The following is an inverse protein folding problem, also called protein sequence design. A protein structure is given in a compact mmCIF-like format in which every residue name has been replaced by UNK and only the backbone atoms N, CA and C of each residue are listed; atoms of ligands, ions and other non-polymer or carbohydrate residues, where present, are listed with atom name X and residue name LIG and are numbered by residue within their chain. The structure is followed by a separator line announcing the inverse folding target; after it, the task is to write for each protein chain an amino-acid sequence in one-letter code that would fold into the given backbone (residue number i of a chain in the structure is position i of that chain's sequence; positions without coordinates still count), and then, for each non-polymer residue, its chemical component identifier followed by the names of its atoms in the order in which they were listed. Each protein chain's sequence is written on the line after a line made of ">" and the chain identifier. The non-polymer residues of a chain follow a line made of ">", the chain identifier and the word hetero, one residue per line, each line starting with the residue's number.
data_IF_618805935798
#
_entry.id   IF_618805935798
#
_cell.length_a   1.000
_cell.length_b   1.000
_cell.length_c   1.000
_cell.angle_alpha   90.00
_cell.angle_beta   90.00
_cell.angle_gamma   90.00
#
_symmetry.space_group_name_H-M   'P 1'
#
loop_
_entity.id
_entity.type
_entity.pdbx_description
1 polymer ?
#
# COMPACT_ATOMS: atom_id res chain seq x y z
N UNK A 1 -21.54 11.09 5.78
CA UNK A 1 -20.81 10.73 6.40
C UNK A 1 -19.80 10.00 6.13
N UNK A 2 -19.97 10.41 4.02
CA UNK A 2 -18.42 10.45 3.59
C UNK A 2 -17.52 11.46 3.46
N UNK A 3 -18.10 12.63 3.21
CA UNK A 3 -17.25 14.10 3.87
C UNK A 3 -16.62 14.04 5.06
N UNK A 4 -17.15 13.44 5.94
CA UNK A 4 -16.41 12.99 7.67
C UNK A 4 -15.26 12.75 7.43
N UNK A 5 -15.35 11.32 6.89
CA UNK A 5 -13.93 10.32 6.68
C UNK A 5 -12.74 10.85 5.54
N UNK A 6 -12.90 12.27 5.34
CA UNK A 6 -11.78 12.67 4.41
C UNK A 6 -11.80 14.06 5.17
N UNK A 7 -12.10 14.40 5.88
CA UNK A 7 -12.05 15.81 6.39
C UNK A 7 -11.42 15.69 8.13
N UNK A 8 -11.51 14.86 8.48
CA UNK A 8 -10.99 14.23 9.88
C UNK A 8 -9.88 13.98 9.51
N UNK A 9 -9.26 13.17 8.46
CA UNK A 9 -7.74 12.61 8.11
C UNK A 9 -6.92 14.26 7.86
N UNK A 10 -7.92 15.22 6.55
CA UNK A 10 -7.46 16.32 5.94
C UNK A 10 -6.79 17.19 7.37
N UNK A 11 -7.81 16.99 8.46
CA UNK A 11 -7.81 17.90 9.01
C UNK A 11 -6.52 17.44 10.22
N UNK A 12 -6.30 16.49 10.59
CA UNK A 12 -5.65 15.68 11.22
C UNK A 12 -3.60 16.06 10.35
N UNK A 13 -3.92 16.21 8.88
CA UNK A 13 -2.69 16.49 8.63
C UNK A 13 -2.37 17.95 8.58
N UNK A 14 -3.15 18.33 8.31
CA UNK A 14 -3.38 20.03 8.65
C UNK A 14 -2.83 20.65 9.90
N UNK A 15 -3.31 20.02 10.96
CA UNK A 15 -3.00 19.94 12.15
C UNK A 15 -1.06 19.70 12.33
N UNK A 16 -0.97 18.36 12.00
CA UNK A 16 -0.34 17.93 12.27
C UNK A 16 0.94 19.12 11.49
N UNK A 17 0.21 19.03 10.46
CA UNK A 17 1.62 20.35 9.80
C UNK A 17 1.73 21.73 10.37
N UNK A 18 0.70 22.08 10.84
CA UNK A 18 0.53 23.71 11.05
C UNK A 18 1.13 23.39 12.74
N UNK A 19 1.37 22.11 13.33
CA UNK A 19 2.17 22.12 14.46
C UNK A 19 3.70 22.05 14.39
N UNK A 20 3.72 21.60 13.07
CA UNK A 20 5.21 21.55 12.71
C UNK A 20 6.09 22.37 11.86
N UNK A 21 5.04 23.42 11.25
CA UNK A 21 5.19 24.85 11.05
C UNK A 21 5.59 25.90 12.41
N UNK A 22 4.45 25.69 13.35
CA UNK A 22 5.14 25.99 14.60
C UNK A 22 6.08 26.02 15.35
N UNK A 23 6.41 24.38 15.17
CA UNK A 23 7.55 24.18 15.92
C UNK A 23 8.87 24.28 14.86
N UNK A 24 9.19 24.42 13.40
CA UNK A 24 9.85 25.36 13.05
C UNK A 24 9.93 26.77 13.28
N UNK A 25 8.92 27.46 13.80
CA UNK A 25 9.12 29.18 14.36
C UNK A 25 10.45 29.10 15.28
N UNK A 26 11.07 29.89 14.89
CA UNK A 26 11.99 30.39 15.90
C UNK A 26 12.24 30.39 16.79
N UNK A 27 12.95 29.88 18.31
CA UNK A 27 12.17 29.66 20.07
C UNK A 27 13.01 31.94 20.14
N UNK A 28 12.49 32.31 20.78
CA UNK A 28 12.95 33.82 21.17
C UNK A 28 14.19 33.38 22.08
N UNK A 29 15.04 32.22 22.66
CA UNK A 29 16.33 31.99 23.21
C UNK A 29 17.14 32.76 21.89
N UNK A 30 18.52 33.55 21.57
CA UNK A 30 19.11 33.43 20.70
C UNK A 30 20.07 33.18 20.67
N UNK A 31 19.85 31.70 19.63
CA UNK A 31 20.85 30.74 19.15
C UNK A 31 21.77 31.85 17.97
N UNK A 32 22.86 32.29 18.00
CA UNK A 32 23.54 33.14 17.40
C UNK A 32 23.17 32.70 15.49
N UNK A 33 22.48 33.81 14.91
CA UNK A 33 21.88 33.64 13.34
C UNK A 33 22.75 32.61 12.46
N UNK A 34 24.23 32.85 12.97
CA UNK A 34 25.39 32.35 12.13
C UNK A 34 25.26 30.48 11.87
N UNK A 35 24.82 30.09 13.31
CA UNK A 35 24.88 29.04 13.29
C UNK A 35 23.53 27.99 12.77
N UNK A 36 22.69 28.59 13.09
CA UNK A 36 21.16 28.18 12.28
C UNK A 36 21.18 28.24 10.91
N UNK A 37 22.02 28.87 10.38
CA UNK A 37 22.08 28.80 8.64
C UNK A 37 23.09 27.54 8.32
N UNK A 38 24.14 27.02 9.06
CA UNK A 38 24.88 26.17 8.36
C UNK A 38 24.06 24.80 9.09
N UNK A 39 23.80 24.39 10.34
CA UNK A 39 23.25 23.43 10.57
C UNK A 39 21.80 23.24 9.92
N UNK A 40 20.77 24.27 9.26
CA UNK A 40 19.68 24.19 8.84
C UNK A 40 20.33 24.02 7.37
N UNK A 41 21.18 24.00 6.53
CA UNK A 41 21.64 23.31 5.09
C UNK A 41 21.59 22.35 5.62
N UNK A 42 22.71 21.66 6.71
CA UNK A 42 22.89 20.16 6.87
C UNK A 42 21.95 19.33 6.86
N UNK A 43 20.84 19.97 7.99
CA UNK A 43 19.29 19.18 7.96
C UNK A 43 18.55 18.34 6.68
N UNK A 44 18.72 20.20 6.12
CA UNK A 44 17.85 20.12 4.85
C UNK A 44 18.27 18.58 4.13
N UNK A 45 20.08 18.97 3.43
CA UNK A 45 20.29 17.75 3.09
C UNK A 45 20.03 16.36 3.23
N UNK A 46 20.54 16.90 4.23
CA UNK A 46 20.55 14.63 5.22
C UNK A 46 18.72 14.45 4.48
N UNK A 47 17.72 15.37 5.21
CA UNK A 47 16.87 14.73 5.07
C UNK A 47 16.07 14.60 3.78
N UNK A 48 16.33 15.78 2.44
CA UNK A 48 16.67 15.16 1.41
C UNK A 48 17.06 14.42 1.02
N UNK A 49 18.36 13.44 0.81
CA UNK A 49 18.85 12.21 0.62
C UNK A 49 18.44 11.35 1.16
N UNK A 50 17.61 11.19 2.63
CA UNK A 50 17.31 10.40 2.70
C UNK A 50 15.79 10.34 2.44
N UNK A 51 14.68 11.40 1.66
CA UNK A 51 13.72 11.48 1.19
C UNK A 51 14.00 10.35 -0.04
N UNK A 52 14.97 10.55 -1.02
CA UNK A 52 15.39 9.96 -1.95
C UNK A 52 15.12 8.42 -1.91
N UNK A 53 15.90 8.37 -0.96
CA UNK A 53 16.37 6.71 -0.51
C UNK A 53 14.39 5.93 0.32
N UNK A 54 14.07 6.98 0.64
CA UNK A 54 12.83 6.24 1.53
C UNK A 54 12.17 5.96 -0.05
N UNK A 55 11.96 7.19 -0.47
CA UNK A 55 11.08 6.90 -2.01
C UNK A 55 11.40 6.15 -3.05
N UNK A 56 12.75 5.84 -3.29
CA UNK A 56 12.91 4.96 -4.30
C UNK A 56 12.61 3.50 -3.90
N UNK A 57 12.24 2.99 -5.28
CA UNK A 57 11.73 1.69 -5.42
C UNK A 57 10.75 1.10 -4.02
N UNK A 58 9.73 2.42 -3.62
CA UNK A 58 9.20 1.69 -2.42
C UNK A 58 7.85 0.87 -2.94
N UNK A 59 7.22 0.88 -4.14
CA UNK A 59 6.51 0.01 -4.86
C UNK A 59 5.74 -0.11 -5.42
N UNK A 60 4.83 -0.61 -6.63
CA UNK A 60 4.59 -0.06 -8.03
C UNK A 60 3.35 1.35 -7.67
N UNK A 61 3.42 1.96 -8.62
CA UNK A 61 2.20 2.70 -8.59
C UNK A 61 0.90 2.35 -9.38
N UNK A 62 1.12 1.32 -9.93
CA UNK A 62 -0.08 0.54 -10.78
C UNK A 62 -0.38 -0.82 -10.54
N UNK A 63 -1.57 -0.91 -9.57
CA UNK A 63 -1.97 -2.39 -9.58
C UNK A 63 -3.76 -2.31 -10.49
N UNK A 64 -4.10 -3.14 -10.21
CA UNK A 64 -5.35 -3.02 -10.35
C UNK A 64 -6.71 -2.22 -9.32
N UNK A 65 -7.31 -1.86 -9.98
CA UNK A 65 -7.99 -0.92 -9.18
C UNK A 65 -9.77 -1.32 -9.31
N UNK A 66 -10.06 -2.02 -10.08
CA UNK A 66 -10.70 -2.31 -10.62
C UNK A 66 -11.78 -3.76 -10.21
N UNK A 67 -12.41 -4.01 -9.57
CA UNK A 67 -12.78 -5.72 -8.87
C UNK A 67 -14.21 -5.98 -9.55
N UNK A 68 -14.14 -7.65 -9.99
CA UNK A 68 -15.27 -7.89 -10.51
C UNK A 68 -15.68 -8.66 -8.87
N UNK A 69 -16.89 -8.44 -8.93
CA UNK A 69 -17.47 -9.01 -7.30
C UNK A 69 -18.22 -10.30 -8.02
N UNK A 70 -18.05 -11.16 -6.90
CA UNK A 70 -18.99 -12.50 -7.19
C UNK A 70 -19.32 -13.05 -5.79
N UNK A 71 -20.81 -13.76 -5.96
CA UNK A 71 -21.19 -14.08 -4.95
C UNK A 71 -20.95 -15.31 -4.83
N UNK A 72 -21.29 -16.38 -3.70
CA UNK A 72 -21.36 -17.80 -3.91
C UNK A 72 -21.51 -18.92 -4.66
N UNK A 73 -20.81 -19.37 -5.29
CA UNK A 73 -21.47 -20.11 -6.55
C UNK A 73 -21.91 -19.32 -8.03
N UNK A 74 -21.06 -18.12 -8.33
CA UNK A 74 -21.44 -17.05 -8.94
C UNK A 74 -20.41 -17.01 -10.17
N UNK A 75 -20.17 -17.08 -11.51
CA UNK A 75 -19.32 -17.65 -12.74
C UNK A 75 -19.37 -16.32 -13.00
N UNK A 76 -17.72 -15.46 -13.47
CA UNK A 76 -17.43 -15.10 -14.94
C UNK A 76 -16.95 -15.77 -15.58
N UNK A 77 -17.39 -16.18 -17.28
CA UNK A 77 -16.56 -17.15 -18.43
C UNK A 77 -15.84 -15.56 -19.14
N UNK A 78 -14.96 -15.92 -19.53
CA UNK A 78 -14.19 -15.55 -20.88
C UNK A 78 -14.38 -16.60 -22.20
N UNK A 79 -14.64 -15.61 -22.90
CA UNK A 79 -14.46 -16.38 -24.29
C UNK A 79 -13.07 -15.82 -24.75
N UNK A 80 -12.47 -16.47 -25.11
CA UNK A 80 -11.64 -16.54 -25.94
C UNK A 80 -11.58 -16.13 -27.98
N UNK A 81 -10.24 -15.37 -28.50
CA UNK A 81 -10.97 -15.21 -29.94
C UNK A 81 -10.77 -17.09 -30.73
N UNK A 82 -9.87 -17.63 -30.06
CA UNK A 82 -9.98 -19.02 -30.59
C UNK A 82 -9.94 -20.00 -29.50
N UNK A 83 -9.17 -21.14 -29.84
CA UNK A 83 -8.77 -22.11 -28.53
C UNK A 83 -7.44 -22.07 -28.73
N UNK A 84 -6.93 -21.95 -27.33
CA UNK A 84 -5.46 -21.34 -27.23
C UNK A 84 -5.23 -22.37 -26.21
N UNK A 85 -3.67 -22.67 -26.09
CA UNK A 85 -2.82 -23.11 -25.44
C UNK A 85 -2.69 -22.16 -23.98
N UNK A 86 -3.20 -22.31 -23.00
CA UNK A 86 -3.19 -21.60 -21.59
C UNK A 86 -1.53 -22.07 -20.86
N UNK A 87 -0.23 -21.32 -20.87
CA UNK A 87 0.59 -21.78 -20.01
C UNK A 87 1.04 -21.00 -18.80
N UNK A 88 -0.15 -19.47 -18.97
CA UNK A 88 0.51 -19.30 -17.52
C UNK A 88 -0.88 -18.37 -17.25
N UNK A 89 -1.47 -18.35 -16.24
CA UNK A 89 -2.27 -17.61 -15.81
C UNK A 89 -1.99 -16.48 -14.21
N UNK A 90 -1.97 -15.57 -14.45
CA UNK A 90 -1.57 -14.88 -13.47
C UNK A 90 -3.13 -13.96 -12.89
N UNK A 91 -3.98 -13.73 -11.78
CA UNK A 91 -4.82 -13.00 -11.03
C UNK A 91 -4.52 -12.29 -9.75
N UNK A 92 -5.03 -10.99 -9.83
CA UNK A 92 -4.86 -10.19 -8.93
C UNK A 92 -6.21 -10.06 -7.96
N UNK A 93 -5.86 -10.61 -6.48
CA UNK A 93 -7.01 -10.38 -5.20
C UNK A 93 -7.59 -9.09 -5.00
N UNK A 94 -8.43 -9.30 -4.61
CA UNK A 94 -9.40 -8.28 -3.87
C UNK A 94 -9.96 -8.25 -2.33
N UNK A 95 -10.54 -8.04 -1.88
CA UNK A 95 -11.38 -7.79 -0.40
C UNK A 95 -11.98 -9.80 -0.34
N UNK A 96 -12.08 -9.67 0.45
CA UNK A 96 -12.63 -11.03 1.06
C UNK A 96 -12.11 -12.19 1.11
N UNK A 97 -12.28 -13.43 1.61
CA UNK A 97 -11.49 -14.63 1.52
C UNK A 97 -12.24 -15.67 1.46
N UNK A 98 -11.61 -16.79 0.50
CA UNK A 98 -12.31 -17.87 -0.09
C UNK A 98 -11.60 -18.63 -1.19
N UNK A 99 -11.71 -19.08 -1.88
CA UNK A 99 -11.06 -19.37 -3.42
C UNK A 99 -12.20 -19.37 -4.81
N UNK A 100 -11.47 -19.36 -6.11
CA UNK A 100 -12.02 -19.83 -7.50
C UNK A 100 -11.82 -21.08 -7.50
N UNK A 101 -12.94 -21.42 -8.10
CA UNK A 101 -12.55 -22.73 -9.40
C UNK A 101 -11.98 -21.93 -10.77
N UNK A 102 -11.06 -22.45 -11.15
CA UNK A 102 -11.02 -22.03 -12.70
C UNK A 102 -11.39 -23.57 -13.65
N UNK A 103 -12.04 -23.50 -14.41
CA UNK A 103 -12.45 -24.29 -15.34
C UNK A 103 -12.15 -23.79 -16.77
N UNK A 104 -11.96 -24.68 -18.26
CA UNK A 104 -11.75 -24.50 -19.10
C UNK A 104 -13.03 -25.39 -20.55
N UNK A 105 -12.89 -25.05 -21.35
CA UNK A 105 -14.12 -25.79 -22.07
C UNK A 105 -13.30 -24.95 -23.64
N UNK A 106 -13.79 -25.98 -24.68
CA UNK A 106 -13.57 -25.70 -25.74
C UNK A 106 -15.13 -25.40 -26.66
N UNK A 107 -16.35 -25.83 -25.87
CA UNK A 107 -17.32 -25.09 -26.79
C UNK A 107 -18.21 -24.34 -26.16
N UNK A 108 -18.03 -24.05 -24.64
CA UNK A 108 -18.50 -23.10 -23.79
C UNK A 108 -19.99 -23.74 -22.79
N UNK A 109 -19.58 -24.87 -22.85
CA UNK A 109 -20.63 -25.81 -22.82
C UNK A 109 -20.33 -26.58 -21.53
N UNK A 110 -19.51 -27.50 -21.98
CA UNK A 110 -18.72 -28.43 -21.12
C UNK A 110 -17.93 -28.11 -20.64
N UNK A 111 -17.37 -27.97 -18.83
CA UNK A 111 -16.37 -27.54 -18.43
C UNK A 111 -15.54 -28.29 -17.76
N UNK A 112 -14.40 -28.49 -17.86
CA UNK A 112 -13.65 -28.98 -17.22
C UNK A 112 -12.55 -27.98 -16.13
N UNK A 113 -12.05 -28.73 -14.86
CA UNK A 113 -11.48 -28.20 -13.88
C UNK A 113 -10.00 -28.26 -14.33
N UNK A 114 -9.62 -26.61 -14.61
CA UNK A 114 -8.46 -26.80 -14.47
C UNK A 114 -6.84 -26.33 -13.29
N UNK A 115 -8.29 -26.11 -12.61
CA UNK A 115 -6.97 -25.64 -10.79
C UNK A 115 -8.05 -25.01 -10.07
N UNK A 116 -7.07 -24.16 -8.65
CA UNK A 116 -8.18 -23.55 -8.07
C UNK A 116 -7.19 -22.12 -8.34
N UNK A 117 -8.02 -21.09 -7.79
CA UNK A 117 -7.22 -19.57 -7.65
C UNK A 117 -7.76 -19.39 -5.88
N UNK A 118 -6.55 -19.48 -4.69
CA UNK A 118 -6.97 -19.69 -3.10
C UNK A 118 -7.01 -17.97 -3.28
N UNK A 119 -7.84 -17.29 -2.46
CA UNK A 119 -7.77 -15.69 -2.21
C UNK A 119 -7.99 -16.28 -0.46
N UNK A 120 -6.86 -16.67 0.57
CA UNK A 120 -6.88 -16.62 1.61
C UNK A 120 -6.15 -15.11 2.31
N UNK A 121 -6.54 -14.53 3.58
CA UNK A 121 -6.51 -13.76 4.18
C UNK A 121 -4.78 -13.26 3.92
N UNK A 122 -4.29 -14.05 3.77
CA UNK A 122 -2.64 -13.28 3.66
C UNK A 122 -2.33 -12.78 2.40
N UNK A 123 -3.41 -13.20 1.18
CA UNK A 123 -3.11 -13.02 -0.16
C UNK A 123 -3.88 -12.01 -0.94
N UNK A 124 -4.18 -11.07 -0.24
CA UNK A 124 -5.36 -10.15 -0.78
C UNK A 124 -4.32 -9.16 -0.88
N UNK A 125 -4.58 -8.08 -2.30
CA UNK A 125 -3.81 -7.23 -3.18
C UNK A 125 -2.80 -8.02 -3.58
N UNK A 126 -2.55 -9.38 -4.01
CA UNK A 126 -1.46 -9.59 -4.70
C UNK A 126 -1.79 -10.09 -6.00
N UNK A 127 -1.04 -10.52 -6.72
CA UNK A 127 -0.65 -11.02 -7.89
C UNK A 127 -0.16 -12.93 -7.53
N UNK A 128 -0.86 -13.58 -8.46
CA UNK A 128 -1.18 -14.95 -7.93
C UNK A 128 -1.23 -15.78 -9.13
N UNK A 129 -0.69 -17.42 -8.73
CA UNK A 129 -1.14 -18.10 -10.11
C UNK A 129 -1.92 -18.72 -9.30
N UNK A 130 -3.05 -19.92 -10.12
CA UNK A 130 -3.87 -21.02 -9.74
C UNK A 130 -2.72 -21.98 -9.22
N UNK A 131 -3.16 -22.61 -8.33
CA UNK A 131 -2.44 -24.19 -8.18
C UNK A 131 -3.45 -24.89 -9.48
N UNK A 132 -2.62 -25.75 -10.66
CA UNK A 132 -3.19 -26.90 -11.34
C UNK A 132 -3.68 -27.78 -10.89
N UNK A 133 -5.08 -28.20 -11.18
CA UNK A 133 -5.90 -29.20 -11.24
C UNK A 133 -4.38 -30.60 -12.13
N UNK A 134 -4.20 -31.74 -11.46
CA UNK A 134 -4.01 -32.95 -12.19
C UNK A 134 -4.11 -33.22 -13.69
N UNK A 135 -5.88 -33.03 -13.78
CA UNK A 135 -6.30 -33.57 -15.15
C UNK A 135 -6.73 -31.96 -15.79
N UNK A 136 -5.86 -30.19 -15.49
CA UNK A 136 -5.77 -29.26 -16.48
C UNK A 136 -5.90 -29.80 -17.88
N UNK A 137 -6.91 -29.17 -19.28
CA UNK A 137 -6.88 -28.91 -20.07
C UNK A 137 -5.55 -28.14 -20.53
N UNK A 138 -4.93 -28.36 -21.78
CA UNK A 138 -3.85 -28.27 -22.09
C UNK A 138 -4.00 -26.46 -22.88
N UNK A 139 -5.53 -26.54 -23.04
CA UNK A 139 -5.75 -25.70 -24.23
C UNK A 139 -7.68 -25.19 -23.91
N UNK A 140 -8.15 -24.28 -24.20
CA UNK A 140 -9.71 -24.01 -24.11
C UNK A 140 -9.84 -22.54 -25.05
N UNK A 141 -10.88 -22.45 -25.61
CA UNK A 141 -11.73 -21.38 -26.04
C UNK A 141 -12.63 -20.33 -24.95
N UNK A 142 -12.91 -21.11 -24.19
CA UNK A 142 -13.69 -20.41 -22.75
C UNK A 142 -13.32 -20.87 -21.47
N UNK A 143 -13.08 -19.89 -20.61
CA UNK A 143 -11.92 -19.61 -19.47
C UNK A 143 -13.32 -19.25 -18.26
N UNK A 144 -13.56 -20.22 -17.45
CA UNK A 144 -14.78 -19.61 -15.84
C UNK A 144 -13.91 -19.86 -14.76
N UNK A 145 -14.35 -18.93 -14.52
CA UNK A 145 -13.92 -18.42 -12.66
C UNK A 145 -15.31 -18.89 -12.20
N UNK A 146 -15.82 -19.43 -11.04
CA UNK A 146 -16.80 -19.62 -9.63
C UNK A 146 -15.91 -19.26 -8.90
N UNK A 147 -16.82 -18.45 -7.92
CA UNK A 147 -16.28 -18.43 -6.71
C UNK A 147 -16.96 -18.81 -5.61
N UNK A 148 -16.22 -19.76 -4.65
CA UNK A 148 -17.05 -20.29 -3.41
C UNK A 148 -17.76 -19.66 -2.13
N UNK A 149 -17.39 -18.45 -1.81
CA UNK A 149 -17.97 -17.12 -1.18
C UNK A 149 -18.24 -15.79 -2.36
N UNK A 150 -18.73 -14.75 -1.41
CA UNK A 150 -18.81 -13.24 -1.65
C UNK A 150 -16.88 -12.76 -1.68
N UNK A 151 -16.33 -12.75 -2.96
CA UNK A 151 -15.10 -12.21 -3.37
C UNK A 151 -14.87 -11.42 -4.16
N UNK A 152 -13.81 -9.98 -4.15
CA UNK A 152 -13.52 -9.17 -5.42
C UNK A 152 -12.43 -10.11 -5.68
N UNK A 153 -12.45 -9.98 -7.29
CA UNK A 153 -11.19 -10.97 -8.57
C UNK A 153 -10.98 -9.39 -9.32
N UNK A 154 -9.77 -8.96 -9.41
CA UNK A 154 -9.06 -7.93 -9.85
C UNK A 154 -8.94 -8.46 -11.53
N UNK A 155 -7.76 -7.92 -12.22
CA UNK A 155 -7.11 -8.99 -12.91
C UNK A 155 -7.28 -10.30 -13.28
N UNK A 156 -7.43 -10.82 -14.63
CA UNK A 156 -6.76 -12.18 -14.77
C UNK A 156 -6.57 -11.89 -16.33
N UNK A 157 -5.27 -12.55 -16.28
CA UNK A 157 -4.52 -12.74 -17.23
C UNK A 157 -4.01 -13.78 -18.21
N UNK A 158 -4.25 -14.58 -19.18
CA UNK A 158 -4.00 -15.50 -19.82
C UNK A 158 -2.87 -15.55 -20.62
N UNK A 159 -1.35 -16.06 -20.36
CA UNK A 159 -0.96 -15.98 -21.18
C UNK A 159 -0.14 -17.43 -21.94
N UNK A 160 -0.04 -17.03 -23.10
CA UNK A 160 0.32 -18.38 -24.18
C UNK A 160 1.87 -18.76 -23.49
N UNK A 161 2.79 -19.76 -24.17
CA UNK A 161 3.66 -20.11 -24.45
C UNK A 161 5.38 -19.10 -24.69
N UNK A 162 4.75 -18.39 -24.73
CA UNK A 162 5.89 -16.85 -25.53
C UNK A 162 5.36 -16.03 -24.29
N UNK A 163 4.57 -16.05 -23.48
CA UNK A 163 4.33 -15.06 -22.12
C UNK A 163 3.49 -14.05 -22.86
N UNK A 164 2.84 -13.83 -24.76
CA UNK A 164 1.79 -13.42 -24.55
C UNK A 164 0.59 -13.42 -24.11
N UNK A 165 -0.38 -12.41 -24.43
CA UNK A 165 -1.71 -12.05 -23.66
C UNK A 165 -2.40 -13.15 -24.64
N UNK A 166 -3.16 -14.00 -24.17
CA UNK A 166 -4.31 -14.19 -24.97
C UNK A 166 -5.57 -13.60 -25.09
N UNK A 167 -6.36 -12.88 -26.21
CA UNK A 167 -6.73 -12.07 -26.09
C UNK A 167 -8.41 -12.39 -25.97
N UNK A 168 -9.00 -11.42 -24.93
CA UNK A 168 -10.65 -12.13 -24.34
C UNK A 168 -11.71 -11.49 -25.55
N UNK A 169 -11.98 -11.74 -26.03
CA UNK A 169 -13.54 -11.71 -26.82
C UNK A 169 -14.65 -10.88 -26.77
N UNK A 170 -15.01 -11.95 -25.35
CA UNK A 170 -17.09 -11.08 -24.46
C UNK A 170 -16.25 -11.80 -22.99
N UNK A 171 -16.45 -11.29 -22.15
CA UNK A 171 -16.77 -11.41 -20.27
C UNK A 171 -18.47 -11.46 -20.38
N UNK A 172 -18.63 -12.81 -20.02
CA UNK A 172 -19.89 -13.19 -19.52
C UNK A 172 -19.92 -13.38 -17.92
N UNK A 173 -21.03 -13.09 -17.51
CA UNK A 173 -21.25 -12.96 -15.50
C UNK A 173 -21.61 -11.75 -14.73
N UNK A 174 -21.77 -11.28 -13.31
CA UNK A 174 -22.17 -10.18 -13.10
C UNK A 174 -21.80 -8.71 -14.22
N UNK A 175 -22.49 -7.93 -13.69
CA UNK A 175 -22.22 -6.46 -13.85
C UNK A 175 -20.72 -5.78 -13.92
N UNK A 176 -19.82 -6.62 -12.87
CA UNK A 176 -18.37 -5.87 -12.90
C UNK A 176 -17.89 -6.86 -13.28
N UNK A 177 -17.96 -7.83 -13.97
CA UNK A 177 -17.09 -8.94 -14.66
C UNK A 177 -16.19 -8.32 -15.77
N UNK A 178 -16.38 -6.83 -16.23
CA UNK A 178 -15.34 -6.67 -17.28
C UNK A 178 -13.72 -5.87 -16.40
N UNK A 179 -14.33 -5.89 -15.55
CA UNK A 179 -12.91 -5.81 -14.59
C UNK A 179 -12.10 -6.64 -14.10
N UNK A 180 -12.03 -8.29 -14.82
CA UNK A 180 -11.25 -8.85 -15.21
C UNK A 180 -10.09 -8.84 -16.20
N UNK A 181 -10.78 -7.91 -17.26
CA UNK A 181 -9.60 -7.80 -18.40
C UNK A 181 -9.45 -6.33 -18.50
N UNK A 182 -9.54 -5.43 -17.66
CA UNK A 182 -9.71 -3.61 -18.16
C UNK A 182 -8.11 -2.97 -18.06
N UNK A 183 -7.34 -3.77 -17.23
CA UNK A 183 -6.12 -3.37 -16.71
C UNK A 183 -4.71 -3.82 -17.19
N UNK A 184 -5.22 -4.45 -18.01
CA UNK A 184 -3.70 -5.54 -18.75
C UNK A 184 -2.63 -4.60 -18.46
N UNK A 185 -2.08 -3.44 -18.70
CA UNK A 185 -1.02 -3.17 -18.26
C UNK A 185 -0.31 -3.06 -16.75
N UNK A 186 -1.19 -3.51 -15.92
CA UNK A 186 -0.57 -4.11 -14.75
C UNK A 186 -0.09 -5.13 -14.61
N UNK A 187 -0.29 -6.57 -15.51
CA UNK A 187 -0.12 -7.59 -15.22
C UNK A 187 1.37 -8.10 -15.08
N UNK A 188 2.34 -8.37 -13.87
CA UNK A 188 3.50 -8.16 -13.68
C UNK A 188 4.16 -9.33 -14.48
N UNK A 189 5.60 -9.39 -14.69
CA UNK A 189 6.53 -10.77 -14.95
C UNK A 189 6.68 -11.59 -14.24
N UNK A 190 6.49 -11.00 -12.85
CA UNK A 190 6.58 -12.06 -11.39
C UNK A 190 5.89 -11.22 -9.90
N UNK A 191 5.59 -11.95 -9.20
CA UNK A 191 5.21 -11.69 -8.45
C UNK A 191 6.34 -11.42 -6.87
N UNK A 192 6.49 -9.94 -6.40
CA UNK A 192 7.39 -9.69 -6.07
C UNK A 192 6.99 -8.83 -4.97
N UNK A 193 7.46 -8.32 -3.83
CA UNK A 193 7.13 -7.18 -2.77
C UNK A 193 7.28 -5.92 -3.39
N UNK A 194 7.43 -5.52 -4.79
CA UNK A 194 7.20 -4.07 -5.55
C UNK A 194 5.98 -4.00 -5.92
N UNK A 195 5.01 -5.14 -6.29
CA UNK A 195 3.95 -5.06 -6.87
C UNK A 195 2.80 -6.20 -6.44
N UNK A 196 2.94 -6.23 -4.51
CA UNK A 196 2.23 -7.41 -3.21
C UNK A 196 2.35 -6.67 -2.36
N UNK A 197 1.37 -7.03 -1.35
CA UNK A 197 1.38 -6.92 0.08
C UNK A 197 2.07 -7.64 0.41
N UNK A 198 3.11 -7.15 1.52
CA UNK A 198 3.68 -7.91 2.30
C UNK A 198 3.51 -7.54 3.90
N UNK A 199 4.05 -8.61 4.60
CA UNK A 199 4.12 -8.74 6.14
C UNK A 199 2.68 -7.73 6.64
N UNK A 200 3.09 -6.89 7.54
CA UNK A 200 1.57 -6.00 8.44
C UNK A 200 0.42 -5.69 7.34
N UNK A 201 1.18 -4.96 5.83
CA UNK A 201 0.29 -4.72 5.04
C UNK A 201 -1.21 -5.39 4.89
N UNK A 202 -0.84 -6.51 4.51
CA UNK A 202 -2.08 -7.32 4.67
C UNK A 202 -3.22 -7.15 6.01
N UNK A 203 -2.83 -6.43 6.70
CA UNK A 203 -3.80 -6.25 8.08
C UNK A 203 -4.07 -4.63 7.73
N UNK A 204 -2.94 -3.85 7.72
CA UNK A 204 -3.26 -2.39 8.08
C UNK A 204 -3.72 -2.05 6.67
N UNK A 205 -3.08 -1.76 5.55
CA UNK A 205 -3.07 -1.81 4.34
C UNK A 205 -4.53 -1.92 3.64
N UNK A 206 -5.00 -3.09 3.73
CA UNK A 206 -6.09 -3.79 3.52
C UNK A 206 -7.11 -2.97 4.64
N UNK A 207 -7.23 -2.50 5.60
CA UNK A 207 -8.02 -2.15 6.57
C UNK A 207 -8.21 -0.88 6.41
N UNK A 208 -7.17 0.14 6.14
CA UNK A 208 -7.09 1.40 5.06
C UNK A 208 -8.10 1.58 4.13
N UNK A 209 -7.87 0.64 3.44
CA UNK A 209 -8.92 0.67 2.47
C UNK A 209 -10.44 0.42 2.51
N UNK A 210 -11.01 -0.61 3.59
CA UNK A 210 -12.33 -1.27 3.77
C UNK A 210 -12.79 -0.04 4.24
N UNK A 211 -11.58 0.93 5.30
CA UNK A 211 -12.31 2.39 5.76
C UNK A 211 -12.90 3.14 4.85
N UNK A 212 -11.73 3.23 3.70
CA UNK A 212 -12.38 4.42 2.19
C UNK A 212 -13.52 3.77 1.82
N UNK A 213 -13.71 2.19 1.86
CA UNK A 213 -14.82 1.64 1.36
C UNK A 213 -16.44 1.67 2.47
N UNK A 214 -15.88 1.83 3.55
CA UNK A 214 -17.29 1.84 4.43
C UNK A 214 -17.63 0.48 4.60
N UNK A 215 -17.07 -0.53 4.33
CA UNK A 215 -17.10 -1.54 4.92
C UNK A 215 -16.67 -2.14 6.40
N UNK A 216 -17.26 -3.32 7.17
CA UNK A 216 -16.61 -3.38 8.53
C UNK A 216 -14.85 -3.68 8.19
N UNK A 217 -14.12 -3.26 9.17
CA UNK A 217 -12.83 -3.47 9.17
C UNK A 217 -12.60 -5.07 9.54
N UNK A 218 -11.61 -5.46 9.20
CA UNK A 218 -11.16 -6.53 9.68
C UNK A 218 -10.16 -6.63 10.48
N UNK A 219 -9.50 -5.82 10.76
CA UNK A 219 -8.56 -5.33 11.59
C UNK A 219 -8.88 -4.58 12.58
N UNK A 220 -9.43 -4.89 14.25
CA UNK A 220 -10.08 -3.67 14.78
C UNK A 220 -9.07 -4.11 16.22
N UNK A 221 -8.12 -4.65 16.58
CA UNK A 221 -7.14 -4.42 17.19
C UNK A 221 -6.57 -3.15 17.71
N UNK A 222 -6.30 -2.89 17.32
CA UNK A 222 -5.47 -1.23 16.66
C UNK A 222 -6.05 -0.13 16.81
N UNK A 223 -5.89 0.72 17.39
CA UNK A 223 -6.13 1.99 17.43
C UNK A 223 -6.31 2.86 15.94
N UNK A 224 -7.31 3.27 15.56
CA UNK A 224 -7.76 3.59 13.98
C UNK A 224 -6.81 4.51 13.10
N UNK A 225 -6.62 5.83 14.13
CA UNK A 225 -5.43 6.85 13.54
C UNK A 225 -4.68 6.05 12.47
N UNK A 226 -3.40 5.35 12.65
CA UNK A 226 -2.21 5.14 11.45
C UNK A 226 -3.41 4.78 10.60
N UNK A 227 -4.16 3.90 10.68
CA UNK A 227 -4.94 2.69 9.49
C UNK A 227 -5.60 4.56 8.62
N UNK A 228 -6.39 5.07 9.68
CA UNK A 228 -6.67 6.45 8.68
C UNK A 228 -5.95 7.26 7.68
N UNK A 229 -4.57 7.34 8.45
CA UNK A 229 -3.36 7.97 8.01
C UNK A 229 -3.08 7.41 6.76
N UNK A 230 -3.02 5.79 6.61
CA UNK A 230 -2.82 4.78 5.68
C UNK A 230 -3.89 5.58 4.37
N UNK A 231 -4.93 5.50 4.57
CA UNK A 231 -5.90 5.42 3.80
C UNK A 231 -5.87 6.82 3.00
N UNK A 232 -5.52 7.57 3.30
CA UNK A 232 -5.08 9.63 2.94
C UNK A 232 -4.21 8.73 1.34
N UNK A 233 -3.07 8.10 1.38
CA UNK A 233 -1.90 7.60 0.58
C UNK A 233 -2.68 6.99 -0.15
N UNK A 234 -3.84 5.81 -0.24
CA UNK A 234 -4.43 4.78 -1.03
C UNK A 234 -5.42 5.99 -1.40
N UNK A 235 -5.96 6.66 -1.31
CA UNK A 235 -6.98 8.10 -1.71
C UNK A 235 -6.42 8.65 -2.71
N UNK A 236 -5.15 9.09 -2.61
CA UNK A 236 -4.75 9.34 -3.59
C UNK A 236 -3.71 8.63 -4.94
N UNK A 237 -3.17 7.71 -4.45
CA UNK A 237 -2.27 7.06 -5.58
C UNK A 237 -2.94 5.71 -6.05
N UNK A 238 -3.94 5.46 -5.23
CA UNK A 238 -4.86 4.00 -5.77
C UNK A 238 -4.80 3.05 -4.23
N UNK A 239 -5.40 2.03 -4.80
CA UNK A 239 -4.71 0.81 -4.03
C UNK A 239 -3.63 -0.23 -4.12
N UNK A 240 -2.52 0.75 -4.33
CA UNK A 240 -1.17 0.54 -5.58
C UNK A 240 -0.05 -0.04 -3.70
N UNK A 241 1.01 -0.60 -4.01
CA UNK A 241 1.99 -0.68 -3.00
C UNK A 241 2.69 0.54 -2.66
N UNK A 242 2.73 1.47 -3.32
CA UNK A 242 3.11 3.03 -3.53
C UNK A 242 2.26 3.52 -2.48
N UNK A 243 0.88 3.60 -2.95
CA UNK A 243 -0.43 3.83 -2.46
C UNK A 243 -0.06 4.25 -0.75
N UNK A 244 0.03 2.65 -0.12
CA UNK A 244 -0.54 2.61 0.80
C UNK A 244 0.93 2.75 1.86
N UNK A 245 2.31 2.51 1.13
CA UNK A 245 3.68 2.76 1.53
C UNK A 245 3.94 4.31 1.39
N UNK A 246 3.42 5.08 0.88
CA UNK A 246 3.80 6.73 0.51
C UNK A 246 3.25 7.20 2.10
N UNK A 247 2.74 6.85 2.84
CA UNK A 247 2.45 7.92 4.03
C UNK A 247 3.81 7.36 5.49
N UNK A 248 4.20 6.10 5.36
CA UNK A 248 4.33 5.51 6.12
C UNK A 248 6.20 6.41 6.14
N UNK A 249 6.68 6.24 4.73
CA UNK A 249 7.70 6.82 3.87
C UNK A 249 7.86 8.40 4.66
N UNK A 250 6.71 9.04 3.69
CA UNK A 250 6.63 10.58 4.56
C UNK A 250 6.45 10.61 6.31
N UNK A 251 6.10 9.85 7.03
CA UNK A 251 6.98 9.95 8.07
C UNK A 251 8.00 9.75 8.77
N UNK A 252 8.85 8.91 8.16
CA UNK A 252 9.90 8.26 8.57
C UNK A 252 11.02 10.00 7.86
N UNK A 253 10.63 10.25 6.70
CA UNK A 253 11.14 11.66 6.50
C UNK A 253 10.95 12.48 7.59
N UNK A 254 9.83 12.61 7.98
CA UNK A 254 9.55 13.94 9.04
C UNK A 254 9.51 13.63 10.07
N UNK A 255 10.42 12.59 10.66
CA UNK A 255 11.04 12.15 11.89
C UNK A 255 12.42 12.93 12.01
N UNK A 256 13.15 13.28 11.07
CA UNK A 256 14.34 13.40 10.74
C UNK A 256 15.22 15.04 11.19
N UNK A 257 13.96 16.02 10.77
CA UNK A 257 13.87 17.40 11.29
C UNK A 257 13.38 17.36 12.99
N UNK A 258 12.64 16.70 13.31
CA UNK A 258 12.01 16.56 14.60
C UNK A 258 12.86 16.43 15.03
N UNK A 259 14.01 15.22 15.16
CA UNK A 259 14.91 14.49 15.91
C UNK A 259 15.80 15.92 15.84
N UNK A 260 16.33 15.98 14.50
CA UNK A 260 17.61 17.24 14.65
C UNK A 260 16.89 18.81 16.05
N UNK A 261 15.55 18.79 16.25
CA UNK A 261 15.57 20.18 16.85
C UNK A 261 15.42 19.92 18.31
N UNK A 262 14.71 18.72 18.46
CA UNK A 262 15.10 17.90 20.19
C UNK A 262 16.66 17.75 20.52
N UNK A 263 17.16 17.45 19.54
CA UNK A 263 18.50 17.30 19.95
C UNK A 263 19.47 18.35 19.90
N UNK A 264 19.10 19.19 19.13
CA UNK A 264 19.95 21.10 19.16
C UNK A 264 19.24 21.47 20.25
N UNK A 265 18.17 21.72 20.67
CA UNK A 265 17.21 21.93 22.00
C UNK A 265 18.07 21.67 23.32
N UNK A 266 18.51 20.17 23.40
CA UNK A 266 19.17 19.38 24.55
C UNK A 266 20.53 19.56 24.80
N UNK A 267 20.85 19.45 23.43
CA UNK A 267 22.53 19.66 23.58
C UNK A 267 23.31 21.18 23.05
N UNK A 268 22.27 22.09 22.51
CA UNK A 268 22.62 23.43 21.82
C UNK A 268 24.04 23.26 21.16
N UNK A 269 24.21 22.02 20.35
CA UNK A 269 25.06 22.31 19.57
C UNK A 269 24.54 21.53 18.15
N UNK A 270 24.37 22.35 16.88
CA UNK A 270 24.17 21.89 15.29
C UNK A 270 24.81 20.67 15.38
N UNK A 271 25.98 20.52 15.64
CA UNK A 271 26.96 19.64 15.10
C UNK A 271 26.53 17.99 15.69
N UNK A 272 26.20 18.15 17.10
CA UNK A 272 25.77 17.09 17.92
C UNK A 272 24.40 16.47 17.49
N UNK A 273 23.21 17.89 17.13
CA UNK A 273 22.15 17.50 16.44
C UNK A 273 22.44 17.02 15.20
N UNK A 274 22.93 17.12 14.28
CA UNK A 274 23.32 16.74 13.03
C UNK A 274 23.83 15.20 12.78
N UNK A 275 24.77 15.07 13.52
CA UNK A 275 25.44 13.64 13.89
C UNK A 275 23.96 12.49 14.77
N UNK A 276 23.88 12.96 15.85
CA UNK A 276 22.26 12.57 15.94
C UNK A 276 21.35 12.10 15.60
N UNK A 277 20.57 12.66 14.19
CA UNK A 277 19.84 12.35 13.57
C UNK A 277 20.65 12.05 12.27
N UNK A 278 21.59 11.77 11.99
CA UNK A 278 22.42 11.68 10.99
C UNK A 278 22.31 9.33 11.65
N UNK A 279 22.63 9.00 12.49
CA UNK A 279 22.56 7.81 12.91
C UNK A 279 21.27 7.51 13.24
N UNK A 280 19.94 8.22 13.14
CA UNK A 280 18.69 7.87 13.01
C UNK A 280 17.93 7.42 11.53
N UNK A 281 19.41 8.75 10.84
CA UNK A 281 18.84 8.36 9.39
C UNK A 281 19.72 7.14 8.64
N UNK A 282 20.41 6.70 8.97
CA UNK A 282 21.62 5.68 8.91
C UNK A 282 20.70 4.52 9.30
N UNK A 283 19.95 4.20 10.28
CA UNK A 283 19.24 3.08 10.78
C UNK A 283 18.45 2.42 9.74
N UNK A 284 18.98 1.08 9.67
CA UNK A 284 18.57 0.16 9.11
C UNK A 284 16.81 -0.05 9.30
N UNK A 285 16.93 -0.22 10.39
CA UNK A 285 15.32 -0.59 11.16
C UNK A 285 14.25 0.56 11.12
N UNK A 286 15.16 2.01 10.90
CA UNK A 286 13.92 3.22 10.59
C UNK A 286 14.10 3.32 9.39
N UNK A 287 14.66 2.91 8.44
CA UNK A 287 14.45 3.22 7.05
C UNK A 287 13.46 1.92 6.18
N UNK A 288 13.83 0.67 6.77
CA UNK A 288 12.94 -0.18 6.65
C UNK A 288 11.35 -0.42 7.15
N UNK A 289 10.99 -0.11 8.09
CA UNK A 289 9.85 0.17 8.83
C UNK A 289 9.12 0.85 8.51
N UNK A 290 9.56 2.36 7.73
CA UNK A 290 9.12 3.00 7.44
C UNK A 290 8.43 2.97 5.77
N UNK A 291 9.01 1.97 5.20
CA UNK A 291 8.79 2.06 3.58
C UNK A 291 7.63 0.91 3.75
N UNK A 292 7.52 -0.20 4.92
CA UNK A 292 5.84 -0.46 4.47
C UNK A 292 4.97 0.01 5.32
N UNK A 293 3.62 -0.46 4.99
CA UNK A 293 2.35 -0.35 5.50
C UNK A 293 2.42 -0.56 7.02
N UNK A 294 3.31 -0.21 7.77
CA UNK A 294 2.74 -0.59 9.82
C UNK A 294 2.34 0.36 9.96
N UNK A 295 1.52 0.56 11.32
CA UNK A 295 0.83 1.63 11.85
C UNK A 295 2.07 2.04 12.88
N UNK A 296 3.56 1.97 13.04
CA UNK A 296 4.49 1.66 13.95
C UNK A 296 4.97 3.30 13.80
N UNK A 297 5.15 3.36 12.81
CA UNK A 297 5.64 4.62 12.01
C UNK A 297 5.24 5.91 12.21
N UNK A 298 4.00 6.19 12.51
CA UNK A 298 3.38 7.19 12.93
C UNK A 298 2.96 7.00 14.63
N UNK A 299 3.13 5.88 15.31
CA UNK A 299 3.14 5.97 16.42
C UNK A 299 4.40 6.38 17.23
N UNK A 300 5.64 6.20 16.47
CA UNK A 300 7.21 6.74 16.82
C UNK A 300 6.91 8.48 16.37
N UNK A 301 6.53 9.03 15.30
CA UNK A 301 6.56 10.26 15.15
C UNK A 301 5.86 10.58 15.74
N UNK A 302 4.75 10.50 16.63
CA UNK A 302 3.83 11.08 17.98
C UNK A 302 4.64 10.74 19.47
N UNK A 303 5.19 9.91 19.56
CA UNK A 303 5.88 9.90 20.27
C UNK A 303 6.93 11.18 20.27
N UNK A 304 7.71 10.78 19.16
CA UNK A 304 9.22 12.17 19.32
C UNK A 304 8.40 13.67 19.29
N UNK A 305 7.29 13.56 18.84
CA UNK A 305 6.56 14.97 19.40
C UNK A 305 6.16 15.46 20.19
N UNK A 306 5.68 14.14 20.97
CA UNK A 306 5.62 14.61 22.71
C UNK A 306 6.63 14.63 23.44
N UNK A 307 7.59 14.12 23.37
CA UNK A 307 8.96 14.30 23.84
C UNK A 307 9.34 15.47 23.57
N UNK A 308 9.65 16.31 22.46
CA UNK A 308 9.96 17.66 21.67
C UNK A 308 8.94 18.88 22.57
N UNK A 309 7.69 18.47 22.76
CA UNK A 309 6.66 19.43 23.36
C UNK A 309 7.02 19.40 24.72
N UNK A 310 7.00 17.96 25.40
CA UNK A 310 7.44 18.33 26.98
C UNK A 310 8.97 18.59 27.70
N UNK A 311 9.86 19.10 26.33
CA UNK A 311 11.32 19.27 26.74
C UNK A 311 10.63 20.80 26.33
N UNK A 312 10.04 21.54 25.67
CA UNK A 312 9.64 22.95 25.30
C UNK A 312 8.90 23.38 26.53
N UNK A 313 8.39 22.40 27.31
CA UNK A 313 7.19 22.89 28.11
C UNK A 313 7.92 23.26 29.61
N UNK A 314 8.63 22.41 29.59
CA UNK A 314 9.89 22.44 30.81
C UNK A 314 10.92 23.20 30.85
N UNK A 315 11.43 23.41 29.71
CA UNK A 315 12.72 24.18 29.48
C UNK A 315 12.50 25.55 29.09
N UNK A 316 11.24 25.91 28.61
CA UNK A 316 11.24 27.28 27.75
C UNK A 316 9.73 27.85 27.97
N UNK A 317 9.00 27.26 28.93
CA UNK A 317 7.62 27.26 29.46
C UNK A 317 6.51 27.71 28.52
N UNK A 318 6.35 27.25 27.45
CA UNK A 318 5.91 27.13 26.32
C UNK A 318 5.42 25.55 25.76
N UNK A 319 4.47 25.79 25.58
CA UNK A 319 3.64 24.68 24.20
C UNK A 319 3.84 24.91 22.73
#
# INVERSE_FOLDING_TARGET
>A
MAALRIILPAAAIALTLALFLQLAWPARTPIPRRTLRRGGIGIAVLTAVYAVAAFTGLGSARDPQHFCTLEAGESATLALDGVHSINTVWYYTGLYTGEYTLAYSDDGITYTAAGTMPQGYADLFKWLQPQPADTAPASAAYVRVTASAHLELGELALLDAQGERIAVREITGPATAGALCDEADTVPASSTYFNSSYFDEIYHARTAYEHLRGVYPYEVSHPPLGKEILSLGIAIFGMTPFGWRCMGALFGVAMLPLMWDLLRRMFRDDRVALCGTALLAFDFMHLTQTRIATIDSFATLFILLMYLFLYRYFTEGRL
#
